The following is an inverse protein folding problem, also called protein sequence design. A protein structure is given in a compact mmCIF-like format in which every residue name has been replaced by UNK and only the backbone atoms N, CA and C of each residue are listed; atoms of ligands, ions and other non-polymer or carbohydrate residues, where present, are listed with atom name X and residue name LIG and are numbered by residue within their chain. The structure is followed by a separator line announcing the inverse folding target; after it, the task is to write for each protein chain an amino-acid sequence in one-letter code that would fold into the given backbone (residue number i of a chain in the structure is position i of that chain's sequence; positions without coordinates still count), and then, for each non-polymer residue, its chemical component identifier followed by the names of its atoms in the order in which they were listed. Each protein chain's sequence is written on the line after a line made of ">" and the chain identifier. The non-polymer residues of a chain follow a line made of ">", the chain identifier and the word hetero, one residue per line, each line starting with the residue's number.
data_IF_556667346529
#
_entry.id   IF_556667346529
#
_cell.length_a   1.000
_cell.length_b   1.000
_cell.length_c   1.000
_cell.angle_alpha   90.00
_cell.angle_beta   90.00
_cell.angle_gamma   90.00
#
_symmetry.space_group_name_H-M   'P 1'
#
loop_
_entity.id
_entity.type
_entity.pdbx_description
1 polymer ?
#
# COMPACT_ATOMS: atom_id res chain seq x y z
N UNK A 1 8.83 5.63 -7.12
CA UNK A 1 9.16 4.31 -6.48
C UNK A 1 9.18 4.74 -5.26
N UNK A 2 7.93 4.32 -4.50
CA UNK A 2 8.73 4.32 -3.21
C UNK A 2 9.29 3.12 -2.66
N UNK A 3 10.61 3.62 -1.52
CA UNK A 3 11.41 2.81 -1.08
C UNK A 3 11.06 2.18 -0.03
N UNK A 4 11.53 1.20 0.87
CA UNK A 4 11.01 0.50 2.16
C UNK A 4 11.39 1.50 3.20
N UNK A 5 12.07 2.06 3.31
CA UNK A 5 12.49 3.11 4.19
C UNK A 5 12.02 4.50 4.26
N UNK A 6 11.02 4.67 3.32
CA UNK A 6 9.91 5.61 3.11
C UNK A 6 8.82 5.48 3.92
N UNK A 7 8.32 3.91 3.40
CA UNK A 7 7.25 3.36 3.80
C UNK A 7 7.22 3.26 5.66
N UNK A 8 8.41 2.92 5.88
CA UNK A 8 9.09 2.56 7.16
C UNK A 8 8.83 4.04 7.94
N UNK A 9 9.08 5.27 7.55
CA UNK A 9 8.87 6.52 8.04
C UNK A 9 8.15 6.63 8.32
N UNK A 10 6.43 6.03 7.11
CA UNK A 10 5.16 6.71 7.32
C UNK A 10 4.61 5.83 9.06
N UNK A 11 4.67 4.49 8.71
CA UNK A 11 4.63 3.18 9.70
C UNK A 11 5.24 4.05 11.48
N UNK A 12 6.06 4.58 11.14
CA UNK A 12 6.75 4.85 12.50
C UNK A 12 6.27 6.12 13.18
N UNK A 13 4.95 6.33 12.15
CA UNK A 13 4.09 7.46 12.74
C UNK A 13 2.29 6.89 13.18
N UNK A 14 2.28 6.09 12.82
CA UNK A 14 1.20 4.91 12.94
C UNK A 14 1.09 4.75 14.45
N UNK A 15 -0.21 4.64 14.88
CA UNK A 15 -0.79 4.56 16.03
C UNK A 15 -1.76 3.32 16.12
N UNK A 16 -2.40 3.03 15.11
CA UNK A 16 -3.57 2.40 14.94
C UNK A 16 -3.65 1.57 13.98
N UNK A 17 -3.90 0.50 13.68
CA UNK A 17 -4.72 -0.58 12.23
C UNK A 17 -5.26 0.39 11.41
N UNK A 18 -5.82 1.53 11.06
CA UNK A 18 -6.02 2.64 10.26
C UNK A 18 -5.17 2.64 10.01
N UNK A 19 -4.55 3.84 10.17
CA UNK A 19 -3.37 4.48 9.71
C UNK A 19 -2.09 3.33 9.28
N UNK A 20 -1.77 2.31 9.46
CA UNK A 20 -1.23 1.00 8.82
C UNK A 20 -1.82 0.37 7.86
N UNK A 21 -2.56 0.14 7.67
CA UNK A 21 -3.45 -0.50 6.61
C UNK A 21 -3.48 0.95 5.30
N UNK A 22 -3.90 2.19 5.71
CA UNK A 22 -3.09 2.95 4.77
C UNK A 22 -1.75 3.20 3.89
N UNK A 23 -0.76 3.13 4.88
CA UNK A 23 0.46 3.51 4.47
C UNK A 23 0.46 1.70 3.75
N UNK A 24 0.26 0.91 4.41
CA UNK A 24 0.41 -0.90 3.78
C UNK A 24 0.17 -0.44 2.39
N UNK A 25 -1.09 -0.08 2.37
CA UNK A 25 -2.58 -0.04 0.61
C UNK A 25 -1.55 0.24 0.02
N UNK A 26 -0.62 1.82 0.20
CA UNK A 26 -0.22 2.58 -0.60
C UNK A 26 1.34 1.82 -1.24
N UNK A 27 1.94 1.07 -0.29
CA UNK A 27 3.07 0.53 -0.06
C UNK A 27 2.53 -0.63 -1.44
N UNK A 28 1.72 -1.03 -1.29
CA UNK A 28 0.95 -2.47 -1.98
C UNK A 28 1.24 -2.12 -3.79
N UNK A 29 0.17 -1.06 -3.65
CA UNK A 29 -0.18 -0.53 -5.05
C UNK A 29 0.67 -0.05 -5.63
N UNK A 30 2.64 0.45 -4.71
CA UNK A 30 3.28 0.69 -5.36
C UNK A 30 3.70 -0.11 -5.89
N UNK A 31 4.05 -1.60 -5.26
CA UNK A 31 4.66 -2.67 -5.72
C UNK A 31 3.59 -3.22 -7.16
N UNK A 32 2.35 -3.13 -7.29
CA UNK A 32 1.61 -3.41 -8.78
C UNK A 32 1.63 -2.40 -9.90
N UNK A 33 1.95 -1.06 -9.30
CA UNK A 33 2.42 -0.66 -10.69
C UNK A 33 3.90 -0.35 -10.95
N UNK A 34 4.61 -0.94 -10.35
CA UNK A 34 5.60 -1.43 -10.91
C UNK A 34 6.13 -3.05 -11.68
N UNK A 35 4.81 -3.64 -11.71
CA UNK A 35 4.32 -4.64 -12.76
C UNK A 35 4.60 -5.78 -11.71
N UNK A 36 4.63 -6.08 -10.42
CA UNK A 36 4.91 -6.74 -9.20
C UNK A 36 3.75 -7.93 -9.41
N UNK A 37 3.61 -9.32 -9.74
CA UNK A 37 2.59 -10.11 -9.32
C UNK A 37 2.16 -10.29 -7.96
N UNK A 38 0.90 -10.52 -7.53
CA UNK A 38 0.33 -10.90 -6.19
C UNK A 38 1.25 -11.79 -5.44
N UNK A 39 2.05 -12.81 -5.87
CA UNK A 39 3.13 -13.74 -5.20
C UNK A 39 4.24 -12.63 -4.57
N UNK A 40 4.55 -12.31 -6.00
CA UNK A 40 5.59 -11.25 -5.56
C UNK A 40 5.56 -10.32 -4.62
N UNK A 41 4.64 -9.55 -4.72
CA UNK A 41 3.68 -8.66 -3.68
C UNK A 41 3.70 -9.43 -2.12
N UNK A 42 2.96 -10.16 -1.84
CA UNK A 42 2.97 -10.95 -0.79
C UNK A 42 4.52 -11.18 -0.33
N UNK A 43 5.33 -12.04 -1.11
CA UNK A 43 6.93 -11.47 -0.47
C UNK A 43 7.34 -10.92 0.17
N UNK A 44 6.96 -9.51 -1.11
CA UNK A 44 7.49 -8.13 -0.61
C UNK A 44 6.66 -7.45 1.28
N UNK A 45 5.33 -7.96 1.65
CA UNK A 45 4.76 -7.66 2.62
C UNK A 45 5.40 -8.66 3.92
N UNK A 46 6.02 -9.73 3.60
CA UNK A 46 6.72 -10.68 4.67
C UNK A 46 8.62 -10.51 4.96
N UNK A 47 8.62 -10.16 4.02
CA UNK A 47 9.36 -9.55 4.01
C UNK A 47 10.19 -7.81 4.76
N UNK A 48 8.86 -7.11 4.94
CA UNK A 48 8.46 -5.90 5.50
C UNK A 48 8.21 -6.37 6.98
N UNK A 49 7.60 -7.55 7.32
CA UNK A 49 7.25 -7.66 8.26
C UNK A 49 8.45 -8.12 8.75
N UNK A 50 9.32 -9.26 8.76
CA UNK A 50 10.89 -9.71 9.23
C UNK A 50 11.90 -8.47 9.18
N UNK A 51 11.36 -7.36 8.56
CA UNK A 51 12.17 -6.02 8.79
C UNK A 51 11.39 -5.51 9.95
N UNK A 52 10.26 -5.23 9.87
CA UNK A 52 9.74 -4.47 11.19
C UNK A 52 9.83 -5.04 12.31
N UNK A 53 9.82 -6.69 12.63
CA UNK A 53 10.33 -7.10 13.77
C UNK A 53 11.23 -7.43 13.98
N UNK A 54 12.62 -6.98 13.11
CA UNK A 54 14.29 -7.27 13.53
C UNK A 54 14.83 -5.60 14.06
N UNK A 55 13.85 -4.90 13.59
CA UNK A 55 14.03 -3.24 13.84
C UNK A 55 14.07 -2.26 14.75
N UNK A 56 13.47 -3.26 16.12
CA UNK A 56 12.83 -2.56 17.41
C UNK A 56 11.32 -2.06 16.92
N UNK A 57 11.12 -2.21 15.97
CA UNK A 57 9.30 -2.01 15.25
C UNK A 57 8.31 -3.08 15.14
N UNK A 58 8.91 -4.26 16.23
CA UNK A 58 7.35 -5.23 16.42
C UNK A 58 6.17 -4.75 16.64
N UNK A 59 6.19 -3.63 17.34
CA UNK A 59 5.12 -2.86 17.89
C UNK A 59 4.24 -2.34 16.48
N UNK A 60 4.76 -2.15 15.70
CA UNK A 60 3.63 -1.89 14.34
C UNK A 60 2.93 -3.46 13.86
N UNK A 61 3.80 -4.26 13.70
CA UNK A 61 3.13 -5.61 13.39
C UNK A 61 2.31 -5.94 14.20
N UNK A 62 2.09 -5.68 15.67
CA UNK A 62 1.22 -5.91 16.55
C UNK A 62 0.06 -5.00 16.68
N UNK A 63 0.08 -3.93 16.63
CA UNK A 63 -0.95 -2.24 16.41
C UNK A 63 -1.51 -3.07 14.95
N UNK A 64 -0.74 -3.55 13.68
CA UNK A 64 -0.98 -3.49 12.54
C UNK A 64 -1.18 -5.26 12.02
N UNK A 65 -1.74 -5.90 13.11
CA UNK A 65 -1.81 -7.22 12.70
C UNK A 65 -3.06 -7.71 11.46
N UNK A 66 -4.01 -6.98 11.73
CA UNK A 66 -5.22 -6.77 10.90
C UNK A 66 -5.29 -6.53 9.72
N UNK A 67 -4.65 -5.63 9.51
CA UNK A 67 -4.08 -4.56 8.37
C UNK A 67 -3.11 -5.53 7.56
N UNK A 68 -2.22 -5.81 8.08
CA UNK A 68 -1.37 -7.28 7.35
C UNK A 68 -2.04 -8.21 6.67
N UNK A 69 -2.86 -8.48 8.07
CA UNK A 69 -3.63 -10.28 7.47
C UNK A 69 -4.60 -9.75 5.96
N UNK A 70 -5.56 -8.53 6.39
CA UNK A 70 -6.56 -8.17 5.51
C UNK A 70 -5.79 -7.61 3.72
N UNK A 71 -4.72 -6.78 3.62
CA UNK A 71 -4.00 -6.65 2.70
C UNK A 71 -3.24 -8.29 2.00
N UNK A 72 -2.63 -9.13 2.95
CA UNK A 72 -2.63 -10.29 2.38
C UNK A 72 -3.61 -11.28 1.58
N UNK A 73 -4.42 -11.20 2.49
CA UNK A 73 -5.44 -11.98 1.87
C UNK A 73 -6.42 -11.22 0.50
N UNK A 74 -6.39 -9.85 0.32
CA UNK A 74 -7.00 -9.18 -1.02
C UNK A 74 -5.99 -9.09 -1.56
N UNK A 75 -4.70 -9.63 -1.57
CA UNK A 75 -3.36 -9.30 -2.59
C UNK A 75 -3.67 -11.13 -3.31
N UNK A 76 -4.13 -11.90 -2.16
CA UNK A 76 -4.02 -13.37 -2.75
C UNK A 76 -5.18 -13.73 -3.54
N UNK A 77 -6.20 -12.87 -3.31
CA UNK A 77 -7.48 -12.77 -3.92
C UNK A 77 -7.67 -11.93 -5.55
N UNK A 78 -5.97 -11.40 -5.84
CA UNK A 78 -6.19 -10.62 -7.07
C UNK A 78 -6.12 -9.17 -6.66
N UNK A 79 -5.91 -8.64 -5.53
CA UNK A 79 -5.54 -7.08 -5.28
C UNK A 79 -6.73 -6.58 -5.44
N UNK A 80 -8.17 -6.76 -6.24
CA UNK A 80 -8.59 -5.33 -6.80
C UNK A 80 -9.67 -4.69 -5.69
N UNK A 81 -9.25 -4.75 -4.76
CA UNK A 81 -10.20 -3.47 -3.71
C UNK A 81 -8.76 -3.09 -2.80
N UNK A 82 -7.14 -3.22 -3.08
CA UNK A 82 -6.25 -2.66 -2.24
C UNK A 82 -6.42 -1.37 -2.55
N UNK A 83 -6.20 -0.41 -1.76
CA UNK A 83 -6.19 1.28 -1.77
C UNK A 83 -7.05 1.99 -1.98
N UNK A 84 -8.85 1.07 -2.52
CA UNK A 84 -10.05 1.41 -2.47
C UNK A 84 -10.67 2.13 -1.24
N UNK A 85 -9.93 1.90 -0.34
CA UNK A 85 -10.21 3.11 0.73
C UNK A 85 -9.64 3.97 0.99
N UNK A 86 -10.09 5.76 1.55
CA UNK A 86 -9.68 6.91 1.59
C UNK A 86 -8.67 6.66 2.50
N UNK A 87 -7.92 7.44 2.15
CA UNK A 87 -6.63 7.94 3.09
C UNK A 87 -6.74 9.18 3.85
N UNK A 88 -7.35 8.70 5.31
CA UNK A 88 -7.82 9.59 6.04
C UNK A 88 -6.46 10.08 7.30
N UNK A 89 -5.74 9.24 7.50
CA UNK A 89 -4.90 9.56 8.67
C UNK A 89 -3.63 10.48 8.12
N UNK A 90 -3.28 11.44 8.96
CA UNK A 90 -1.97 12.43 8.23
C UNK A 90 -0.84 11.17 7.91
N UNK A 91 -0.53 10.09 8.01
CA UNK A 91 0.36 8.94 7.53
C UNK A 91 0.30 8.68 6.24
N UNK A 92 -1.08 8.54 5.97
CA UNK A 92 -1.92 7.84 5.10
C UNK A 92 -1.85 8.30 3.99
N UNK A 93 -2.19 10.01 4.37
CA UNK A 93 -2.45 10.94 3.20
C UNK A 93 -1.12 11.46 2.55
N UNK A 94 -0.33 11.88 3.82
CA UNK A 94 1.42 12.06 3.49
C UNK A 94 2.01 10.56 2.34
N UNK A 95 2.10 9.50 2.84
CA UNK A 95 2.71 8.89 1.87
C UNK A 95 1.30 8.50 0.49
N UNK A 96 0.25 8.82 0.43
CA UNK A 96 -0.87 8.69 -1.01
C UNK A 96 -0.31 10.03 -1.86
N UNK A 97 -0.28 11.36 -0.96
CA UNK A 97 0.60 12.37 -2.03
C UNK A 97 1.81 11.88 -2.54
N UNK A 98 2.78 11.00 -1.84
CA UNK A 98 3.75 10.72 -2.17
C UNK A 98 3.94 9.95 -3.34
N UNK A 99 2.97 9.22 -3.61
CA UNK A 99 2.78 8.40 -4.67
C UNK A 99 2.10 9.28 -6.17
N UNK A 100 0.83 10.09 -5.44
CA UNK A 100 0.70 11.44 -6.87
C UNK A 100 1.31 12.37 -7.22
N UNK A 101 2.14 12.73 -6.42
CA UNK A 101 3.53 13.39 -7.02
C UNK A 101 4.07 13.41 -7.80
N UNK A 102 4.13 11.52 -8.08
CA UNK A 102 5.40 10.92 -9.18
C UNK A 102 4.67 11.09 -10.46
N UNK A 103 5.26 12.04 -11.53
CA UNK A 103 4.64 11.82 -13.27
C UNK A 103 4.54 10.24 -13.13
N UNK A 104 5.20 9.41 -13.59
CA UNK A 104 5.18 8.08 -13.59
C UNK A 104 3.69 7.51 -13.04
N UNK A 105 2.97 7.73 -12.08
CA UNK A 105 1.69 7.56 -11.94
C UNK A 105 1.04 8.43 -12.30
N UNK A 106 0.74 9.28 -13.31
CA UNK A 106 -0.27 10.33 -13.70
C UNK A 106 -0.13 9.36 -15.05
N UNK A 107 1.00 8.95 -15.52
CA UNK A 107 0.53 8.04 -17.14
C UNK A 107 0.10 6.94 -16.84
N UNK A 108 0.20 6.27 -15.92
CA UNK A 108 -0.16 5.04 -15.43
C UNK A 108 -0.86 4.61 -14.93
N UNK A 109 -2.21 5.80 -14.46
CA UNK A 109 -3.31 6.28 -14.32
C UNK A 109 -4.07 6.78 -15.20
N UNK A 110 -4.08 7.79 -15.68
CA UNK A 110 -4.63 8.40 -17.03
C UNK A 110 -4.68 7.07 -17.79
N UNK A 111 -3.47 5.80 -18.33
CA UNK A 111 -4.23 4.96 -19.45
C UNK A 111 -4.70 3.88 -18.31
N UNK A 112 -5.55 4.10 -16.91
CA UNK A 112 -6.01 2.89 -16.30
C UNK A 112 -6.76 2.91 -15.44
N UNK A 113 -7.25 4.49 -14.87
CA UNK A 113 -8.03 4.68 -13.72
C UNK A 113 -8.65 5.99 -14.49
N UNK A 114 -10.03 6.47 -14.94
CA UNK A 114 -10.75 7.56 -14.51
C UNK A 114 -12.18 7.11 -14.12
N UNK A 115 -12.88 6.44 -13.28
CA UNK A 115 -14.51 6.72 -13.58
C UNK A 115 -14.57 7.92 -14.24
N UNK A 116 -15.73 8.14 -14.25
CA UNK A 116 -15.97 9.50 -14.02
C UNK A 116 -16.18 10.53 -12.92
N UNK A 117 -16.17 9.66 -11.88
CA UNK A 117 -15.92 10.36 -10.19
C UNK A 117 -15.31 10.45 -9.79
N UNK A 118 -13.54 9.90 -10.32
CA UNK A 118 -12.28 10.35 -10.30
C UNK A 118 -11.59 9.59 -8.94
N UNK A 119 -12.63 8.58 -8.90
CA UNK A 119 -11.26 6.88 -7.48
C UNK A 119 -10.91 6.79 -8.17
N UNK A 120 -9.99 5.78 -7.25
CA UNK A 120 -9.02 4.78 -8.08
C UNK A 120 -10.11 3.18 -8.88
N UNK A 121 -10.20 3.49 -9.86
CA UNK A 121 -10.89 2.06 -9.87
C UNK A 121 -10.16 1.02 -9.99
N UNK A 122 -11.14 -0.44 -10.54
CA UNK A 122 -10.07 -1.66 -10.16
C UNK A 122 -9.22 -2.45 -10.85
N UNK A 123 -8.72 -2.92 -10.22
CA UNK A 123 -7.44 -3.67 -10.20
C UNK A 123 -7.48 -4.53 -11.54
N UNK A 124 -8.50 -4.94 -12.24
CA UNK A 124 -9.01 -5.73 -13.32
C UNK A 124 -8.67 -5.19 -14.66
N UNK A 125 -8.39 -3.94 -14.64
CA UNK A 125 -8.01 -3.31 -16.00
C UNK A 125 -6.34 -3.98 -16.18
N UNK A 126 -5.77 -4.63 -15.04
CA UNK A 126 -4.66 -5.15 -15.25
C UNK A 126 -3.90 -6.43 -15.87
N UNK A 127 -5.43 -7.48 -15.90
CA UNK A 127 -4.68 -8.84 -16.01
C UNK A 127 -5.34 -8.89 -17.44
#
# INVERSE_FOLDING_TARGET
>A
MIKQSQVVRYLDQCTDNDSIDEVLGAYVICKFLNGAKCAQVLTKIHHLVCYLSLTDRGHIVEIGQEAFKSLAIEVSSGAQRVGTRPALTKPGIGIWNVIRSKRSFHQRLHSTITDASGGPGALSSFL
#
